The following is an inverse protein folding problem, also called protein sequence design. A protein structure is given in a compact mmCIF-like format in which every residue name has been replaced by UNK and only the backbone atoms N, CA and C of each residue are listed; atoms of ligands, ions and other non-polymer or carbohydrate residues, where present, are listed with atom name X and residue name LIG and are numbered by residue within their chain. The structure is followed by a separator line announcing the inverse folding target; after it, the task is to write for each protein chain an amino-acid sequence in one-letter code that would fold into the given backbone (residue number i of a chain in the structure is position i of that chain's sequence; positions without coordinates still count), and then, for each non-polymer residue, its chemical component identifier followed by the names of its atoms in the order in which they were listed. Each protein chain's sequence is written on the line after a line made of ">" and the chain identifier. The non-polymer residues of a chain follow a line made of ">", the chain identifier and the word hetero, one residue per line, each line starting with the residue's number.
data_IF_738322830390
#
_entry.id   IF_738322830390
#
_cell.length_a   1.000
_cell.length_b   1.000
_cell.length_c   1.000
_cell.angle_alpha   90.00
_cell.angle_beta   90.00
_cell.angle_gamma   90.00
#
_symmetry.space_group_name_H-M   'P 1'
#
loop_
_entity.id
_entity.type
_entity.pdbx_description
1 polymer ?
#
# COMPACT_ATOMS: atom_id res chain seq x y z
N UNK A 1 18.55 -0.03 -10.69
CA UNK A 1 17.26 1.39 -10.80
C UNK A 1 17.69 2.19 -9.89
N UNK A 2 18.19 3.67 -10.42
CA UNK A 2 18.19 4.60 -9.28
C UNK A 2 16.49 5.06 -8.83
N UNK A 3 16.51 4.52 -7.38
CA UNK A 3 14.89 4.77 -7.27
C UNK A 3 14.01 6.18 -7.06
N UNK A 4 15.67 6.97 -6.54
CA UNK A 4 15.77 8.61 -6.25
C UNK A 4 15.43 9.40 -7.55
N UNK A 5 15.67 8.72 -8.40
CA UNK A 5 15.82 9.34 -9.92
C UNK A 5 14.03 9.68 -10.35
N UNK A 6 13.91 8.24 -10.14
CA UNK A 6 12.02 7.78 -10.80
C UNK A 6 11.31 8.76 -9.71
N UNK A 7 11.39 8.67 -8.12
CA UNK A 7 10.52 9.35 -7.56
C UNK A 7 10.64 11.01 -8.29
N UNK A 8 12.55 11.60 -8.12
CA UNK A 8 12.35 13.03 -8.25
C UNK A 8 12.07 13.38 -9.41
N UNK A 9 11.62 12.59 -10.59
CA UNK A 9 11.11 12.95 -11.98
C UNK A 9 9.99 13.12 -12.25
N UNK A 10 8.99 11.95 -11.31
CA UNK A 10 7.86 11.99 -11.05
C UNK A 10 6.88 12.74 -10.21
N UNK A 11 7.58 13.30 -9.09
CA UNK A 11 7.06 14.01 -8.37
C UNK A 11 7.49 16.04 -9.17
N UNK A 12 8.06 15.90 -9.60
CA UNK A 12 8.67 17.17 -10.33
C UNK A 12 7.37 17.31 -11.85
N UNK A 13 7.57 16.25 -12.55
CA UNK A 13 6.39 16.12 -13.48
C UNK A 13 5.22 16.43 -13.30
N UNK A 14 4.44 15.32 -12.13
CA UNK A 14 3.53 15.46 -11.58
C UNK A 14 2.86 17.12 -11.28
N UNK A 15 3.68 17.03 -10.11
CA UNK A 15 3.69 18.16 -9.08
C UNK A 15 3.54 19.32 -10.30
N UNK A 16 4.93 19.90 -10.87
CA UNK A 16 4.78 20.38 -12.26
C UNK A 16 3.53 20.80 -12.95
N UNK A 17 3.15 19.46 -13.49
CA UNK A 17 1.49 19.83 -13.95
C UNK A 17 0.51 20.10 -13.38
N UNK A 18 -0.05 19.58 -11.83
CA UNK A 18 -0.72 20.27 -11.23
C UNK A 18 -0.66 21.32 -11.03
N UNK A 19 0.76 21.78 -10.35
CA UNK A 19 0.17 23.35 -10.36
C UNK A 19 0.38 24.35 -10.96
N UNK A 20 0.83 24.20 -12.64
CA UNK A 20 0.42 24.69 -13.72
C UNK A 20 -1.12 25.11 -14.18
N UNK A 21 -1.35 23.48 -14.09
CA UNK A 21 -2.61 23.33 -14.56
C UNK A 21 -3.55 24.69 -13.19
N UNK A 22 -3.41 24.29 -11.88
CA UNK A 22 -3.84 25.51 -11.09
C UNK A 22 -4.08 26.37 -11.04
N UNK A 23 -3.04 27.64 -12.14
CA UNK A 23 -2.89 28.48 -12.44
C UNK A 23 -3.63 29.07 -13.58
N UNK A 24 -4.26 27.90 -14.13
CA UNK A 24 -5.04 28.02 -15.80
C UNK A 24 -6.60 27.44 -15.36
N UNK A 25 -6.72 26.78 -14.92
CA UNK A 25 -8.42 26.07 -14.17
C UNK A 25 -8.51 27.03 -13.14
N UNK A 26 -10.09 27.28 -13.01
CA UNK A 26 -10.06 28.16 -11.77
C UNK A 26 -11.01 26.72 -10.79
N UNK A 27 -10.46 25.80 -11.09
CA UNK A 27 -10.43 24.28 -9.78
C UNK A 27 -9.23 24.34 -8.99
N UNK A 28 -9.60 24.10 -7.68
CA UNK A 28 -8.77 23.70 -6.49
C UNK A 28 -8.48 22.30 -7.12
N UNK A 29 -7.06 22.36 -6.49
CA UNK A 29 -6.22 21.06 -7.18
C UNK A 29 -6.03 21.01 -5.60
N UNK A 30 -6.57 19.66 -5.10
CA UNK A 30 -6.01 19.10 -3.52
C UNK A 30 -4.47 18.64 -3.74
N UNK A 31 -3.51 19.49 -3.22
CA UNK A 31 -2.17 19.10 -2.95
C UNK A 31 -2.03 19.18 -1.34
N UNK A 32 -2.44 17.41 -1.27
CA UNK A 32 -2.24 17.31 0.38
C UNK A 32 -1.77 15.76 0.35
N UNK A 33 -1.20 15.17 1.16
CA UNK A 33 -0.77 14.26 1.79
C UNK A 33 -1.29 13.24 0.70
N UNK A 34 -2.45 12.71 0.47
CA UNK A 34 -2.65 11.78 -0.25
C UNK A 34 -2.48 11.77 -1.96
N UNK A 35 -2.18 13.05 -2.44
CA UNK A 35 -1.37 13.48 -3.31
C UNK A 35 -0.04 13.04 -3.72
N UNK A 36 0.70 13.17 -2.76
CA UNK A 36 1.98 12.96 -2.60
C UNK A 36 1.79 11.37 -2.49
N UNK A 37 1.09 10.46 -1.77
CA UNK A 37 1.31 9.28 -1.35
C UNK A 37 1.05 8.55 -2.90
N UNK A 38 0.03 9.48 -3.47
CA UNK A 38 -0.17 8.51 -5.42
C UNK A 38 1.04 8.67 -5.75
N UNK A 39 1.53 9.86 -5.68
CA UNK A 39 2.92 9.77 -6.62
C UNK A 39 4.14 8.98 -6.40
N UNK A 40 4.12 8.92 -5.24
CA UNK A 40 5.22 8.28 -4.91
C UNK A 40 5.19 6.99 -5.26
N UNK A 41 3.80 6.53 -4.49
CA UNK A 41 2.96 4.86 -5.07
C UNK A 41 2.88 4.28 -6.47
N UNK A 42 2.64 5.53 -7.25
CA UNK A 42 2.44 5.67 -8.92
C UNK A 42 4.20 5.12 -9.77
N UNK A 43 4.65 6.19 -8.89
CA UNK A 43 6.06 5.78 -9.37
C UNK A 43 7.48 5.24 -8.51
N UNK A 44 6.39 4.05 -8.22
CA UNK A 44 7.34 2.85 -7.23
C UNK A 44 6.91 1.90 -7.28
N UNK A 45 5.50 1.65 -7.91
CA UNK A 45 4.51 0.23 -8.39
C UNK A 45 5.38 -0.54 -8.69
N UNK A 46 5.91 -0.08 -10.42
CA UNK A 46 6.65 -0.71 -11.61
C UNK A 46 7.55 -1.72 -10.88
N UNK A 47 8.37 -1.13 -9.94
CA UNK A 47 9.80 -1.29 -9.31
C UNK A 47 9.40 -2.98 -7.74
N UNK A 48 8.18 -2.94 -7.85
CA UNK A 48 7.89 -3.72 -6.59
C UNK A 48 7.97 -4.94 -7.22
N UNK A 49 8.17 -5.14 -8.29
CA UNK A 49 8.14 -6.53 -9.23
C UNK A 49 9.15 -7.44 -9.00
N UNK A 50 10.25 -6.81 -7.65
CA UNK A 50 12.07 -7.47 -8.26
C UNK A 50 11.86 -7.46 -6.33
N UNK A 51 12.32 -8.61 -5.77
CA UNK A 51 12.49 -9.07 -4.58
C UNK A 51 13.27 -8.43 -3.83
N UNK A 52 14.30 -8.35 -4.76
CA UNK A 52 15.94 -7.80 -4.07
C UNK A 52 15.89 -5.85 -3.72
N UNK A 53 14.80 -5.39 -4.25
CA UNK A 53 14.43 -4.06 -3.75
C UNK A 53 14.18 -3.62 -2.51
N UNK A 54 14.95 -2.78 -2.20
CA UNK A 54 14.33 -1.75 -0.74
C UNK A 54 13.01 -1.48 -0.77
N UNK A 55 12.22 -0.70 -2.13
CA UNK A 55 11.18 -0.78 -2.25
C UNK A 55 10.19 -2.12 -1.88
N UNK A 56 10.27 -3.09 -2.23
CA UNK A 56 9.62 -4.21 -2.58
C UNK A 56 9.77 -4.76 -0.60
N UNK A 57 10.64 -4.89 -0.29
CA UNK A 57 11.31 -5.24 1.33
C UNK A 57 10.70 -4.41 2.24
N UNK A 58 10.24 -3.04 1.95
CA UNK A 58 9.67 -2.12 2.83
C UNK A 58 7.71 -2.61 2.50
N UNK A 59 7.39 -2.61 1.65
CA UNK A 59 6.25 -3.02 1.23
C UNK A 59 5.61 -4.00 1.81
N UNK A 60 6.61 -5.01 1.46
CA UNK A 60 6.37 -6.69 2.20
C UNK A 60 6.24 -6.51 3.99
N UNK A 61 7.16 -5.32 4.35
CA UNK A 61 6.95 -4.98 5.67
C UNK A 61 5.70 -4.44 6.15
N UNK A 62 5.22 -4.01 5.70
CA UNK A 62 4.18 -3.32 5.69
C UNK A 62 2.81 -3.99 5.47
N UNK A 63 2.84 -4.91 5.18
CA UNK A 63 2.00 -5.58 4.71
C UNK A 63 1.98 -6.67 5.37
N UNK A 64 3.02 -7.06 6.05
CA UNK A 64 2.92 -7.80 6.95
C UNK A 64 2.40 -7.16 8.29
N UNK A 65 3.05 -6.19 8.72
CA UNK A 65 2.63 -4.74 9.85
C UNK A 65 0.31 -4.91 9.92
N UNK A 66 0.57 -4.60 8.78
CA UNK A 66 -0.80 -4.08 8.61
C UNK A 66 -1.84 -5.48 8.37
N UNK A 67 -1.28 -6.20 7.84
CA UNK A 67 -1.85 -8.05 7.67
C UNK A 67 -2.14 -8.31 9.32
N UNK A 68 -1.04 -8.41 9.95
CA UNK A 68 -0.91 -8.87 11.60
C UNK A 68 -1.98 -8.15 12.40
N UNK A 69 -1.89 -6.14 12.45
CA UNK A 69 -3.08 -6.11 13.01
C UNK A 69 -4.27 -6.37 12.39
N UNK A 70 -4.84 -6.41 11.42
CA UNK A 70 -6.08 -6.63 10.54
C UNK A 70 -6.21 -7.49 11.39
N UNK A 71 -5.49 -8.68 11.25
CA UNK A 71 -6.09 -10.18 11.84
C UNK A 71 -6.40 -10.37 13.25
N UNK A 72 -5.53 -9.42 14.06
CA UNK A 72 -5.61 -9.66 15.80
C UNK A 72 -6.85 -8.61 15.33
N UNK A 73 -7.46 -7.81 14.95
CA UNK A 73 -8.39 -6.89 15.49
C UNK A 73 -10.04 -7.43 15.22
N UNK A 74 -9.48 -8.43 13.99
CA UNK A 74 -10.66 -9.50 13.76
C UNK A 74 -11.22 -11.05 15.03
N UNK A 75 -9.58 -11.28 15.30
CA UNK A 75 -10.00 -12.00 16.58
C UNK A 75 -10.93 -11.49 17.70
N UNK A 76 -10.11 -10.23 18.17
CA UNK A 76 -10.51 -9.80 19.50
C UNK A 76 -12.34 -9.04 19.25
N UNK A 77 -12.36 -8.46 17.99
CA UNK A 77 -13.44 -8.37 17.75
C UNK A 77 -15.00 -9.62 17.83
N UNK A 78 -14.41 -11.26 18.15
CA UNK A 78 -15.16 -11.87 18.05
C UNK A 78 -15.31 -12.70 19.01
N UNK A 79 -14.34 -11.91 20.43
CA UNK A 79 -14.52 -12.73 22.03
C UNK A 79 -14.71 -11.74 22.90
N UNK A 80 -15.55 -10.52 22.48
CA UNK A 80 -15.65 -9.67 23.60
C UNK A 80 -16.92 -9.61 24.47
N UNK A 81 -17.70 -10.32 23.25
CA UNK A 81 -19.51 -10.64 23.80
C UNK A 81 -19.37 -11.27 24.83
N UNK A 82 -18.65 -12.20 24.67
CA UNK A 82 -19.03 -13.63 26.37
C UNK A 82 -18.00 -13.37 27.54
N UNK A 83 -17.51 -12.30 27.69
CA UNK A 83 -16.27 -12.51 28.80
C UNK A 83 -16.84 -10.66 29.82
N UNK A 84 -17.73 -10.29 29.71
CA UNK A 84 -17.96 -9.28 30.37
C UNK A 84 -19.28 -9.60 31.70
N UNK A 85 -19.56 -11.21 31.55
CA UNK A 85 -20.36 -11.45 32.82
C UNK A 85 -19.86 -12.12 33.89
N UNK A 86 -18.04 -12.30 33.52
CA UNK A 86 -17.59 -13.02 34.26
C UNK A 86 -15.97 -12.06 34.93
N UNK A 87 -16.77 -11.13 36.28
CA UNK A 87 -16.00 -10.28 36.77
C UNK A 87 -15.37 -10.86 38.30
N UNK A 88 -15.24 -11.82 38.27
CA UNK A 88 -15.28 -12.16 39.95
C UNK A 88 -13.42 -12.72 39.72
N UNK A 89 -12.37 -12.52 38.94
CA UNK A 89 -11.29 -13.55 38.80
C UNK A 89 -10.74 -12.48 37.77
N UNK A 90 -10.11 -11.30 38.51
CA UNK A 90 -9.22 -10.22 37.49
C UNK A 90 -8.05 -10.79 37.65
N UNK A 91 -7.20 -11.80 38.46
CA UNK A 91 -5.99 -11.89 38.49
C UNK A 91 -5.78 -13.01 36.92
N UNK A 92 -6.38 -14.19 37.19
CA UNK A 92 -6.47 -15.07 36.53
C UNK A 92 -7.06 -14.78 35.35
N UNK A 93 -8.33 -13.85 35.21
CA UNK A 93 -8.28 -13.22 33.94
C UNK A 93 -7.35 -12.55 33.02
N UNK A 94 -6.82 -11.73 34.24
CA UNK A 94 -5.73 -10.97 33.34
C UNK A 94 -4.35 -11.71 32.61
N UNK A 95 -4.10 -12.90 33.35
CA UNK A 95 -3.12 -14.08 32.77
C UNK A 95 -3.54 -14.96 31.76
N UNK A 96 -5.25 -15.36 31.23
CA UNK A 96 -5.96 -16.00 30.42
C UNK A 96 -5.94 -14.68 28.84
N UNK A 97 -6.13 -13.22 29.75
CA UNK A 97 -6.18 -12.47 28.73
C UNK A 97 -5.04 -12.11 27.52
N UNK A 98 -3.70 -12.14 28.60
CA UNK A 98 -2.46 -11.74 28.29
C UNK A 98 -2.11 -12.81 27.35
N UNK A 99 -2.54 -13.97 27.45
CA UNK A 99 -1.73 -15.22 27.08
C UNK A 99 -2.58 -15.46 25.03
N UNK A 100 -4.07 -15.25 25.64
CA UNK A 100 -4.79 -14.91 24.57
C UNK A 100 -4.15 -13.98 23.57
N UNK A 101 -4.05 -13.00 23.98
CA UNK A 101 -3.29 -11.72 23.35
C UNK A 101 -2.25 -12.50 22.00
N UNK A 102 -0.93 -12.77 23.05
CA UNK A 102 0.02 -13.31 22.11
C UNK A 102 -0.40 -14.23 21.39
N UNK A 103 -0.70 -15.34 21.86
CA UNK A 103 -0.98 -16.19 20.72
C UNK A 103 -1.96 -15.70 19.79
N UNK A 104 -3.07 -15.07 20.15
CA UNK A 104 -3.58 -14.18 19.16
C UNK A 104 -2.49 -13.60 17.90
N UNK A 105 -1.92 -12.73 18.50
CA UNK A 105 -0.36 -11.90 17.63
C UNK A 105 0.27 -12.68 17.29
N UNK A 106 1.09 -13.79 17.59
CA UNK A 106 1.89 -15.14 16.63
C UNK A 106 1.02 -15.74 15.15
N UNK A 107 -0.29 -16.32 15.71
CA UNK A 107 -1.31 -16.53 14.47
C UNK A 107 -1.38 -15.72 13.78
N UNK A 108 -1.77 -14.23 14.10
CA UNK A 108 -2.12 -13.47 13.03
C UNK A 108 -0.59 -12.70 12.28
N UNK A 109 0.37 -12.62 13.00
CA UNK A 109 1.57 -12.72 12.22
C UNK A 109 2.11 -13.82 11.45
N UNK A 110 2.18 -15.47 11.82
CA UNK A 110 2.09 -16.39 11.01
C UNK A 110 1.67 -16.04 9.62
N UNK A 111 -0.01 -16.32 10.04
CA UNK A 111 -1.19 -15.84 8.79
C UNK A 111 -0.54 -14.97 8.06
N UNK A 112 -0.10 -13.87 8.08
CA UNK A 112 0.05 -12.39 7.13
C UNK A 112 1.30 -13.00 6.44
N UNK A 113 2.79 -13.58 7.00
CA UNK A 113 3.43 -14.30 6.41
C UNK A 113 3.33 -15.58 5.46
N UNK A 114 2.10 -15.96 5.64
CA UNK A 114 1.63 -17.18 4.42
C UNK A 114 1.33 -16.65 3.43
N UNK A 115 0.06 -15.33 3.52
CA UNK A 115 -0.41 -14.91 2.57
C UNK A 115 0.61 -13.56 1.85
N UNK A 116 1.27 -13.41 2.68
CA UNK A 116 2.94 -12.21 2.02
C UNK A 116 3.60 -13.88 1.21
N UNK A 117 3.74 -14.76 1.27
CA UNK A 117 4.23 -15.77 0.60
C UNK A 117 3.74 -16.41 -0.29
N UNK A 118 1.94 -16.61 -0.22
CA UNK A 118 1.72 -16.71 -1.60
C UNK A 118 1.14 -15.80 -2.99
N UNK A 119 1.37 -14.00 -2.38
CA UNK A 119 1.42 -13.15 -2.86
C UNK A 119 2.46 -13.15 -4.19
N UNK A 120 3.80 -13.35 -3.24
CA UNK A 120 5.22 -14.23 -3.71
C UNK A 120 5.00 -15.18 -4.71
N UNK A 121 4.40 -15.88 -4.47
CA UNK A 121 4.50 -17.37 -5.29
C UNK A 121 3.52 -16.84 -6.55
N UNK A 122 2.44 -16.20 -6.12
CA UNK A 122 1.42 -15.83 -7.48
C UNK A 122 2.52 -14.81 -8.71
N UNK A 123 3.80 -14.72 -8.17
CA UNK A 123 4.57 -13.43 -8.99
C UNK A 123 4.68 -14.03 -10.12
N UNK A 124 4.26 -12.74 -11.67
CA UNK A 124 4.62 -12.85 -12.76
C UNK A 124 5.79 -12.92 -13.10
N UNK A 125 5.71 -14.28 -13.87
CA UNK A 125 7.31 -14.15 -13.74
C UNK A 125 7.81 -13.25 -14.99
N UNK A 126 7.13 -12.76 -15.56
CA UNK A 126 7.30 -11.73 -16.86
C UNK A 126 7.53 -10.11 -16.29
N UNK A 127 8.37 -9.53 -16.07
CA UNK A 127 8.47 -7.96 -15.75
C UNK A 127 7.56 -7.15 -16.82
N UNK A 128 7.48 -7.67 -18.07
CA UNK A 128 7.00 -6.72 -19.06
C UNK A 128 5.11 -6.65 -18.66
N UNK A 129 4.64 -7.10 -17.67
CA UNK A 129 3.21 -6.93 -17.50
C UNK A 129 3.43 -5.86 -16.01
N UNK A 130 4.10 -5.23 -15.45
CA UNK A 130 4.13 -4.16 -14.52
C UNK A 130 4.48 -3.10 -15.21
N UNK A 131 5.52 -3.44 -16.20
CA UNK A 131 6.45 -2.43 -17.50
C UNK A 131 4.76 -2.25 -18.55
N UNK A 132 3.76 -2.19 -18.30
CA UNK A 132 2.71 -2.21 -19.12
C UNK A 132 2.15 -0.72 -19.33
N UNK A 133 1.83 -0.24 -20.74
CA UNK A 133 0.47 0.74 -20.20
C UNK A 133 -0.90 0.43 -19.76
N UNK A 134 -1.12 -1.04 -20.28
CA UNK A 134 -2.18 -1.48 -19.32
C UNK A 134 -2.10 -1.88 -17.77
N UNK A 135 -1.36 -2.44 -17.39
CA UNK A 135 -1.02 -1.64 -15.89
C UNK A 135 -1.21 -0.77 -15.41
N UNK A 136 -0.89 0.88 -15.73
CA UNK A 136 -0.47 1.77 -15.21
C UNK A 136 -2.36 2.23 -15.58
N UNK A 137 -2.93 2.01 -16.24
CA UNK A 137 -4.55 2.01 -16.87
C UNK A 137 -5.54 1.47 -15.78
N UNK A 138 -4.86 -0.24 -14.93
CA UNK A 138 -5.05 -0.94 -13.95
C UNK A 138 -4.88 -0.10 -12.76
N UNK A 139 -3.86 0.57 -12.65
CA UNK A 139 -3.20 0.97 -11.08
C UNK A 139 -4.12 2.42 -11.32
N UNK A 140 -4.42 3.29 -11.97
CA UNK A 140 -5.40 4.47 -12.04
C UNK A 140 -6.43 4.23 -12.11
N UNK A 141 -7.20 2.95 -11.96
CA UNK A 141 -8.79 2.65 -12.03
C UNK A 141 -8.66 1.65 -10.37
N UNK A 142 -7.70 1.55 -10.16
CA UNK A 142 -7.91 1.21 -8.64
C UNK A 142 -7.53 2.35 -7.77
N UNK A 143 -6.50 2.79 -7.28
CA UNK A 143 -6.52 4.42 -7.30
C UNK A 143 -8.01 5.07 -6.85
N UNK A 144 -8.35 5.47 -8.15
CA UNK A 144 -9.67 5.68 -8.76
C UNK A 144 -11.15 5.49 -7.58
N UNK A 145 -10.73 3.99 -7.68
CA UNK A 145 -12.18 2.94 -7.23
C UNK A 145 -11.71 3.20 -5.15
N UNK A 146 -10.38 2.96 -4.95
CA UNK A 146 -10.15 3.22 -3.72
C UNK A 146 -10.08 4.38 -3.06
N UNK A 147 -10.25 5.41 -3.88
CA UNK A 147 -9.73 6.88 -3.63
C UNK A 147 -11.42 7.65 -3.28
N UNK A 148 -12.00 7.22 -3.97
CA UNK A 148 -13.57 7.48 -4.76
C UNK A 148 -13.25 8.74 -5.02
N UNK A 149 -12.25 8.75 -6.36
CA UNK A 149 -11.91 10.35 -6.94
C UNK A 149 -10.86 10.07 -8.20
N UNK A 150 -11.49 10.08 -9.19
CA UNK A 150 -11.31 10.19 -10.52
C UNK A 150 -9.76 10.78 -10.60
N UNK A 151 -9.31 12.28 -9.95
CA UNK A 151 -8.33 13.18 -9.77
C UNK A 151 -7.46 12.59 -9.31
N UNK A 152 -7.32 11.29 -7.93
CA UNK A 152 -6.29 10.61 -7.96
C UNK A 152 -5.76 9.21 -8.57
N UNK A 153 -6.64 9.16 -9.46
CA UNK A 153 -6.64 7.98 -10.63
C UNK A 153 -5.49 8.22 -11.52
N UNK A 154 -6.09 9.58 -12.41
CA UNK A 154 -5.56 10.67 -13.14
C UNK A 154 -3.97 10.75 -12.76
N UNK A 155 -3.97 11.01 -11.35
CA UNK A 155 -2.52 11.74 -10.95
C UNK A 155 -1.52 10.54 -10.83
N UNK A 156 -2.31 8.92 -9.97
CA UNK A 156 -1.28 7.83 -9.74
C UNK A 156 -1.24 7.31 -11.72
N UNK A 157 -2.09 7.32 -12.21
CA UNK A 157 -1.62 7.41 -13.70
C UNK A 157 -0.63 7.95 -14.28
N UNK A 158 -0.54 9.43 -13.95
CA UNK A 158 0.85 10.02 -14.44
C UNK A 158 1.89 9.87 -14.04
N UNK A 159 1.62 9.43 -12.77
CA UNK A 159 3.22 9.17 -12.14
C UNK A 159 3.76 7.71 -12.39
N UNK A 160 2.68 6.67 -12.46
CA UNK A 160 2.96 5.32 -13.16
C UNK A 160 3.79 5.85 -14.56
N UNK A 161 3.01 6.41 -15.28
CA UNK A 161 3.29 6.37 -16.78
C UNK A 161 4.41 7.70 -17.09
N UNK A 162 4.94 8.08 -15.82
CA UNK A 162 6.05 8.88 -15.84
C UNK A 162 7.47 7.72 -15.66
N UNK A 163 6.92 6.95 -14.60
CA UNK A 163 8.02 5.83 -14.39
C UNK A 163 8.48 5.63 -15.62
N UNK A 164 7.87 4.41 -16.55
CA UNK A 164 7.60 3.89 -18.09
C UNK A 164 8.27 4.80 -18.61
N UNK A 165 8.68 6.17 -18.89
CA UNK A 165 9.02 7.34 -19.77
C UNK A 165 10.39 7.10 -19.38
N UNK A 166 11.35 7.68 -17.77
CA UNK A 166 12.25 7.55 -17.21
C UNK A 166 13.04 5.87 -17.89
N UNK A 167 12.34 4.94 -17.30
CA UNK A 167 13.03 3.67 -17.62
C UNK A 167 13.70 3.33 -19.40
N UNK A 168 12.65 4.26 -19.93
CA UNK A 168 13.17 4.26 -22.00
C UNK A 168 14.22 5.28 -22.12
N UNK A 169 14.65 6.03 -21.20
CA UNK A 169 15.55 6.91 -21.49
C UNK A 169 16.52 6.62 -20.49
N UNK A 170 16.57 5.73 -19.32
CA UNK A 170 17.90 5.70 -18.95
C UNK A 170 18.73 3.99 -19.03
#
# INVERSE_FOLDING_TARGET
>A
MNYFAHLLFSFALVYGLLYAFSLIAPIQIPVNLQTIAVIGLGALLPDVDHPKTKVFKLIALLFLIIGTAFIHSAFFSSGHEENLNNSLNAITGFAVVFNQNVIAWVVSFLAALVLFGIILLLKPKHRTITHSPLAALLFAAAVALITKSVFYGITGFAAYTSHLLVDKIS
#
